data_IF_541623805947
#
_entry.id   IF_541623805947
#
_cell.length_a   1.000
_cell.length_b   1.000
_cell.length_c   1.000
_cell.angle_alpha   90.00
_cell.angle_beta   90.00
_cell.angle_gamma   90.00
#
_symmetry.space_group_name_H-M   'P 1'
#
loop_
_entity.id
_entity.type
_entity.pdbx_description
1 polymer ?
#
# COMPACT_ATOMS: atom_id res chain seq x y z
N UNK A 1 -3.14 17.11 69.30
CA UNK A 1 -3.17 17.85 68.28
C UNK A 1 -1.53 18.10 68.11
N UNK A 2 -1.11 18.00 67.32
CA UNK A 2 -0.88 17.60 65.66
C UNK A 2 -0.03 16.79 65.20
N UNK A 3 -0.99 15.43 64.30
CA UNK A 3 0.10 15.08 63.24
C UNK A 3 0.14 15.63 62.38
N UNK A 4 0.90 15.36 61.55
CA UNK A 4 1.25 15.70 59.98
C UNK A 4 2.48 16.28 59.94
N UNK A 5 3.60 15.97 59.42
CA UNK A 5 4.33 16.38 58.84
C UNK A 5 5.41 15.27 58.07
N UNK A 6 4.91 14.10 57.97
CA UNK A 6 5.65 12.93 56.63
C UNK A 6 4.18 12.93 55.66
N UNK A 7 4.86 14.00 54.64
CA UNK A 7 3.87 13.31 52.97
C UNK A 7 4.83 14.34 52.19
N UNK A 8 4.79 14.37 50.56
CA UNK A 8 5.87 15.03 49.81
C UNK A 8 7.19 14.42 49.87
N UNK A 9 8.07 13.24 49.86
CA UNK A 9 8.75 12.93 48.68
C UNK A 9 7.74 12.23 47.42
N UNK A 10 7.38 12.32 46.84
CA UNK A 10 7.03 11.35 45.74
C UNK A 10 7.66 12.30 44.62
N UNK A 11 9.03 12.34 44.50
CA UNK A 11 9.72 12.59 43.52
C UNK A 11 9.24 12.05 41.76
N UNK A 12 8.80 12.81 41.13
CA UNK A 12 7.94 12.77 39.89
C UNK A 12 9.03 11.88 39.28
N UNK A 13 8.96 10.80 39.15
CA UNK A 13 9.69 9.64 38.50
C UNK A 13 8.90 10.30 36.73
N UNK A 14 9.83 11.29 36.07
CA UNK A 14 9.56 11.51 34.78
C UNK A 14 10.08 10.49 34.16
N UNK A 15 9.00 9.62 34.11
CA UNK A 15 9.36 8.41 33.00
C UNK A 15 9.26 9.56 31.46
N UNK A 16 10.72 9.04 31.29
CA UNK A 16 10.74 9.43 29.12
C UNK A 16 10.06 8.93 28.83
N UNK A 17 8.81 8.31 28.54
CA UNK A 17 7.78 7.77 27.63
C UNK A 17 8.77 8.58 25.77
N UNK A 18 9.37 7.84 25.08
CA UNK A 18 9.23 8.33 23.99
C UNK A 18 7.59 8.10 23.54
N UNK A 19 7.25 8.94 23.22
CA UNK A 19 6.75 8.80 21.93
C UNK A 19 6.11 7.60 21.24
N UNK A 20 5.66 6.29 21.28
CA UNK A 20 6.06 5.25 20.47
C UNK A 20 5.12 5.76 18.78
N UNK A 21 5.92 5.27 18.00
CA UNK A 21 5.71 5.62 16.74
C UNK A 21 4.15 4.93 16.73
N UNK A 22 3.38 5.44 15.77
CA UNK A 22 2.31 4.86 15.37
C UNK A 22 2.77 3.61 13.98
N UNK A 23 2.26 2.87 13.93
CA UNK A 23 2.64 1.85 12.91
C UNK A 23 2.00 1.62 11.50
N UNK A 24 1.90 2.91 10.57
CA UNK A 24 0.83 2.99 9.67
C UNK A 24 0.85 2.45 8.04
N UNK A 25 1.10 1.08 7.53
CA UNK A 25 1.49 0.99 6.45
C UNK A 25 0.42 1.05 5.17
N UNK A 26 0.96 1.63 4.19
CA UNK A 26 0.41 2.08 2.74
C UNK A 26 -0.21 0.61 2.05
N UNK A 27 -1.40 0.37 2.05
CA UNK A 27 -1.38 -0.87 1.34
C UNK A 27 -1.76 -0.91 -0.34
N UNK A 28 -0.96 -1.04 -1.13
CA UNK A 28 -0.80 -0.54 -2.27
C UNK A 28 -1.01 -2.34 -3.34
N UNK A 29 -2.09 -2.27 -4.02
CA UNK A 29 -2.29 -3.66 -5.27
C UNK A 29 -3.08 -2.61 -6.59
N UNK A 30 -3.18 -3.65 -7.36
CA UNK A 30 -4.09 -3.40 -8.32
C UNK A 30 -5.36 -3.56 -7.78
N UNK A 31 -6.32 -2.36 -8.00
CA UNK A 31 -7.81 -2.61 -7.05
C UNK A 31 -8.67 -3.72 -7.16
N UNK A 32 -9.14 -4.21 -8.61
CA UNK A 32 -9.46 -5.12 -9.32
C UNK A 32 -9.22 -6.73 -8.48
N UNK A 33 -8.17 -7.33 -8.39
CA UNK A 33 -7.46 -8.42 -8.21
C UNK A 33 -7.01 -8.67 -7.22
N UNK A 34 -7.25 -7.96 -5.87
CA UNK A 34 -7.33 -7.93 -4.64
C UNK A 34 -7.67 -7.73 -3.45
N UNK A 35 -9.41 -7.79 -3.68
CA UNK A 35 -10.33 -7.04 -3.00
C UNK A 35 -10.67 -8.05 -1.87
N UNK A 36 -10.13 -9.69 -2.25
CA UNK A 36 -10.06 -10.47 -1.31
C UNK A 36 -9.09 -11.05 -0.43
N UNK A 37 -7.89 -10.49 -0.63
CA UNK A 37 -6.96 -10.21 0.17
C UNK A 37 -7.12 -9.26 1.37
N UNK A 38 -7.39 -7.72 0.98
CA UNK A 38 -7.52 -6.77 1.19
C UNK A 38 -8.82 -6.78 2.45
N UNK A 39 -9.92 -7.66 2.60
CA UNK A 39 -10.54 -7.95 3.08
C UNK A 39 -10.42 -9.13 4.03
N UNK A 40 -9.44 -9.79 3.68
CA UNK A 40 -8.81 -11.00 4.99
C UNK A 40 -8.00 -10.21 5.55
N UNK A 41 -6.93 -9.42 5.22
CA UNK A 41 -6.03 -8.73 6.27
C UNK A 41 -6.50 -7.77 7.19
N UNK A 42 -7.86 -7.40 6.71
CA UNK A 42 -8.25 -6.22 7.60
C UNK A 42 -9.15 -6.88 8.47
N UNK A 43 -9.90 -8.12 8.31
CA UNK A 43 -10.84 -8.88 9.19
C UNK A 43 -9.97 -9.80 10.24
N UNK A 44 -9.00 -10.01 9.78
CA UNK A 44 -8.49 -11.45 10.23
C UNK A 44 -7.00 -10.65 10.97
N UNK A 45 -6.37 -10.48 10.10
CA UNK A 45 -4.95 -9.87 10.03
C UNK A 45 -3.93 -8.61 11.26
N UNK A 46 -4.94 -7.83 10.55
CA UNK A 46 -4.43 -6.30 10.87
C UNK A 46 -5.01 -6.11 12.90
N UNK A 47 -6.63 -6.27 12.74
CA UNK A 47 -6.80 -6.55 14.47
C UNK A 47 -5.93 -6.92 15.05
N UNK A 48 -5.35 -8.32 15.09
CA UNK A 48 -4.51 -8.70 15.81
C UNK A 48 -3.19 -8.07 16.05
N UNK A 49 -2.65 -7.82 14.80
CA UNK A 49 -1.60 -6.62 15.00
C UNK A 49 -1.84 -5.56 15.70
N UNK A 50 -3.33 -4.97 15.37
CA UNK A 50 -3.43 -3.58 16.53
C UNK A 50 -3.40 -3.66 18.05
N UNK A 51 -4.06 -4.95 18.19
CA UNK A 51 -4.01 -5.60 20.06
C UNK A 51 -2.95 -5.46 20.09
N UNK A 52 -1.49 -6.21 19.56
CA UNK A 52 -0.43 -6.26 20.24
C UNK A 52 0.43 -4.91 19.74
N UNK A 53 0.00 -3.77 18.88
CA UNK A 53 0.37 -2.13 19.14
C UNK A 53 0.02 -1.76 20.24
N UNK A 54 -1.30 -1.57 20.49
CA UNK A 54 -1.88 -1.32 21.95
C UNK A 54 -1.13 -1.25 23.26
N UNK A 55 -1.44 -2.96 23.23
CA UNK A 55 -0.53 -3.33 24.63
C UNK A 55 1.13 -2.86 25.11
N UNK A 56 1.38 -1.85 23.34
CA UNK A 56 2.86 -1.76 23.96
C UNK A 56 2.45 0.26 23.38
N UNK A 57 1.10 0.76 23.45
CA UNK A 57 1.24 2.10 23.93
C UNK A 57 0.77 2.89 22.30
N UNK A 58 1.07 2.09 21.39
CA UNK A 58 0.99 2.17 19.79
C UNK A 58 -0.31 1.55 19.25
N UNK A 59 -0.57 1.97 18.02
CA UNK A 59 -1.20 1.57 16.93
C UNK A 59 -0.70 0.90 15.77
N UNK A 60 -1.68 -0.34 15.19
CA UNK A 60 -1.35 -0.55 13.84
C UNK A 60 -3.02 0.14 13.30
N UNK A 61 -2.48 1.23 12.28
CA UNK A 61 -3.24 1.60 11.17
C UNK A 61 -2.81 1.71 9.50
N UNK A 62 -3.66 0.35 9.32
CA UNK A 62 -3.05 0.34 7.54
C UNK A 62 -3.64 1.23 7.15
N UNK A 63 -3.04 1.82 6.27
CA UNK A 63 -3.67 3.05 5.05
C UNK A 63 -4.25 2.41 3.68
N UNK A 64 -5.60 2.00 3.35
CA UNK A 64 -6.57 0.98 2.57
C UNK A 64 -7.00 2.15 1.52
N UNK A 65 -6.59 2.89 0.60
CA UNK A 65 -7.27 3.57 -0.16
C UNK A 65 -8.05 2.73 -1.53
N UNK A 66 -9.17 2.56 -0.90
CA UNK A 66 -9.91 1.72 -1.94
C UNK A 66 -10.89 2.64 -3.25
N UNK A 67 -9.83 3.18 -3.94
CA UNK A 67 -10.96 4.17 -5.23
C UNK A 67 -11.97 3.45 -6.14
N UNK A 68 -12.10 2.10 -6.15
CA UNK A 68 -13.18 1.30 -6.64
C UNK A 68 -14.64 2.02 -6.71
N UNK A 69 -14.84 2.22 -5.73
CA UNK A 69 -16.25 3.30 -5.18
C UNK A 69 -16.44 4.43 -5.62
N UNK A 70 -15.52 5.01 -5.92
CA UNK A 70 -15.69 6.40 -6.66
C UNK A 70 -15.80 6.22 -8.58
N UNK A 71 -15.48 4.90 -8.89
CA UNK A 71 -15.27 4.12 -10.12
C UNK A 71 -17.15 4.56 -10.47
N UNK A 72 -17.93 3.89 -9.49
CA UNK A 72 -19.65 3.63 -9.82
C UNK A 72 -20.05 4.37 -9.86
N UNK A 73 -19.71 5.59 -10.28
CA UNK A 73 -20.57 6.94 -9.52
C UNK A 73 -21.50 7.78 -10.35
N UNK A 74 -22.16 6.68 -11.62
CA UNK A 74 -22.90 7.24 -12.75
C UNK A 74 -24.63 7.18 -11.97
N UNK A 75 -24.89 6.90 -11.04
CA UNK A 75 -25.96 7.73 -10.29
C UNK A 75 -26.20 8.39 -9.28
N UNK A 76 -25.08 8.59 -8.83
CA UNK A 76 -25.04 10.15 -7.89
C UNK A 76 -25.54 11.78 -8.11
N UNK A 77 -26.32 12.08 -7.28
CA UNK A 77 -26.29 13.90 -7.22
C UNK A 77 -25.99 14.46 -8.08
N UNK A 78 -26.14 15.43 -9.06
CA UNK A 78 -24.61 15.84 -10.09
C UNK A 78 -23.45 16.60 -9.02
N UNK A 79 -23.89 17.58 -7.63
CA UNK A 79 -22.92 18.20 -7.07
C UNK A 79 -21.86 17.11 -6.40
N UNK A 80 -22.14 15.76 -5.95
CA UNK A 80 -21.51 14.15 -5.70
C UNK A 80 -21.04 14.02 -6.89
N UNK A 81 -20.98 13.57 -7.95
CA UNK A 81 -20.67 13.46 -9.26
C UNK A 81 -19.27 14.22 -9.40
N UNK A 82 -19.87 15.81 -9.28
CA UNK A 82 -18.39 16.48 -9.66
C UNK A 82 -17.67 16.15 -8.67
N UNK A 83 -17.70 16.52 -7.49
CA UNK A 83 -16.43 15.97 -6.47
C UNK A 83 -15.76 14.56 -6.29
N UNK A 84 -16.92 14.12 -7.11
CA UNK A 84 -16.01 12.32 -7.24
C UNK A 84 -15.30 12.54 -8.37
N UNK A 85 -15.88 12.85 -9.88
CA UNK A 85 -15.06 13.29 -10.77
C UNK A 85 -13.45 14.00 -10.69
N UNK A 86 -13.73 15.08 -9.48
CA UNK A 86 -12.70 16.33 -9.10
C UNK A 86 -11.45 14.98 -8.40
N UNK A 87 -11.93 14.03 -7.32
CA UNK A 87 -11.10 13.01 -6.78
C UNK A 87 -10.47 12.35 -7.27
N UNK A 88 -11.26 11.79 -8.53
CA UNK A 88 -10.68 10.93 -9.74
C UNK A 88 -9.39 11.41 -9.91
N UNK A 89 -9.45 12.98 -11.14
CA UNK A 89 -8.43 13.37 -11.21
C UNK A 89 -7.09 13.63 -10.76
N UNK A 90 -7.52 13.70 -9.21
CA UNK A 90 -6.19 13.82 -8.23
C UNK A 90 -5.67 12.37 -7.59
N UNK A 91 -6.41 10.98 -8.13
CA UNK A 91 -6.15 9.97 -7.65
C UNK A 91 -4.47 9.86 -6.86
N UNK A 92 -3.96 9.95 -8.72
CA UNK A 92 -2.61 10.08 -8.56
C UNK A 92 -2.09 10.21 -6.74
N UNK A 93 -2.25 12.01 -7.48
CA UNK A 93 -1.76 12.61 -5.96
C UNK A 93 -1.78 12.07 -4.99
N UNK A 94 -2.78 12.18 -4.65
CA UNK A 94 -3.33 11.59 -3.11
C UNK A 94 -3.23 10.33 -2.73
N UNK A 95 -2.64 9.16 -3.62
CA UNK A 95 -1.50 8.17 -3.58
C UNK A 95 -0.25 8.17 -3.46
N UNK A 96 0.22 9.06 -3.69
CA UNK A 96 1.62 9.38 -3.98
C UNK A 96 1.83 10.32 -2.43
N UNK A 97 0.92 11.16 -1.98
CA UNK A 97 1.09 11.40 -0.49
C UNK A 97 0.84 10.93 0.01
N UNK A 98 -0.40 9.43 0.04
CA UNK A 98 -0.46 8.98 1.45
C UNK A 98 0.50 7.80 1.57
N UNK A 99 1.34 7.42 0.61
CA UNK A 99 2.30 6.80 0.39
C UNK A 99 3.46 7.50 0.89
N UNK A 100 3.34 8.93 1.07
CA UNK A 100 4.61 9.13 1.75
C UNK A 100 4.29 9.89 3.02
N UNK A 101 2.99 9.81 3.96
CA UNK A 101 2.73 10.01 5.26
C UNK A 101 2.65 9.10 6.20
N UNK A 102 2.65 8.03 5.06
CA UNK A 102 2.72 6.47 5.69
C UNK A 102 4.31 5.55 5.82
N UNK A 103 5.19 6.41 5.28
CA UNK A 103 6.40 6.40 5.27
C UNK A 103 7.17 6.53 6.92
N UNK A 104 8.01 5.37 7.23
CA UNK A 104 8.43 3.87 6.64
C UNK A 104 7.63 2.85 5.90
N UNK A 105 6.19 2.68 6.25
CA UNK A 105 5.92 1.51 6.27
C UNK A 105 5.47 1.40 4.84
N UNK A 106 5.58 -0.02 4.18
CA UNK A 106 4.85 -0.19 3.18
C UNK A 106 4.61 -1.40 2.92
N UNK A 107 3.20 -2.12 2.22
CA UNK A 107 2.85 -2.97 2.23
C UNK A 107 2.14 -3.73 0.70
N UNK A 108 3.03 -4.19 -0.13
CA UNK A 108 2.43 -4.36 -1.48
C UNK A 108 2.28 -5.82 -1.93
N UNK A 109 0.45 -5.76 -2.43
CA UNK A 109 0.32 -7.03 -2.78
C UNK A 109 0.70 -7.01 -4.46
N UNK A 110 0.94 -8.21 -4.81
CA UNK A 110 1.48 -8.39 -6.67
C UNK A 110 0.73 -9.55 -7.34
N UNK A 111 0.02 -9.63 -8.36
CA UNK A 111 -0.47 -10.43 -8.76
C UNK A 111 0.19 -10.57 -10.64
N UNK A 112 -0.83 -10.96 -11.51
CA UNK A 112 -1.24 -11.05 -12.80
C UNK A 112 -1.42 -10.00 -13.46
N UNK A 113 -1.78 -8.81 -13.01
CA UNK A 113 -2.58 -7.69 -13.75
C UNK A 113 -1.15 -6.54 -13.13
N UNK A 114 -1.48 -5.53 -14.14
CA UNK A 114 -0.76 -4.56 -14.02
C UNK A 114 -1.50 -2.96 -13.76
N UNK A 115 -2.74 -2.95 -13.76
CA UNK A 115 -3.81 -2.22 -13.35
C UNK A 115 -3.94 -1.47 -14.84
N UNK A 116 -4.90 0.00 -14.85
CA UNK A 116 -4.81 1.08 -16.05
C UNK A 116 -3.79 1.59 -16.13
N UNK A 117 -3.33 1.95 -17.28
CA UNK A 117 -1.92 2.59 -17.82
C UNK A 117 -2.63 3.05 -19.31
N UNK A 118 -1.21 4.01 -19.45
CA UNK A 118 -1.58 4.90 -21.16
C UNK A 118 -0.78 3.77 -21.53
N UNK A 119 -1.20 3.38 -23.30
CA UNK A 119 -0.76 2.74 -23.78
C UNK A 119 0.68 3.56 -24.65
N UNK A 120 1.77 2.93 -25.18
CA UNK A 120 3.27 3.42 -25.12
C UNK A 120 2.56 4.37 -26.67
N UNK A 121 1.70 4.22 -27.71
CA UNK A 121 1.66 4.95 -28.66
C UNK A 121 0.81 6.15 -28.71
N UNK A 122 0.08 6.64 -27.00
CA UNK A 122 -0.58 7.58 -27.10
C UNK A 122 0.53 8.92 -27.14
N UNK A 123 0.38 9.96 -27.85
CA UNK A 123 0.80 10.96 -27.96
C UNK A 123 0.65 11.97 -26.64
N UNK A 124 1.45 11.75 -25.60
CA UNK A 124 1.63 12.97 -24.10
C UNK A 124 1.68 14.00 -24.40
N UNK A 125 0.50 14.20 -24.93
CA UNK A 125 1.00 16.45 -25.24
C UNK A 125 0.51 16.76 -24.22
N UNK A 126 1.05 17.24 -23.61
CA UNK A 126 0.89 18.52 -22.55
C UNK A 126 1.04 19.43 -23.21
N UNK A 127 1.70 19.62 -24.43
CA UNK A 127 1.81 21.21 -25.27
C UNK A 127 1.01 22.09 -25.85
N UNK A 128 -0.50 21.63 -25.44
CA UNK A 128 -1.44 22.45 -26.15
C UNK A 128 -2.78 22.73 -25.11
N UNK A 129 -2.89 21.50 -24.07
CA UNK A 129 -3.82 21.57 -23.15
C UNK A 129 -4.29 23.02 -22.16
N UNK A 130 -4.43 24.18 -22.36
CA UNK A 130 -5.07 25.17 -21.67
C UNK A 130 -6.08 25.27 -20.59
N UNK A 131 -7.18 24.24 -20.89
CA UNK A 131 -8.07 23.44 -20.13
C UNK A 131 -8.02 21.82 -19.78
N UNK A 132 -7.98 21.93 -18.59
CA UNK A 132 -8.11 20.08 -18.01
C UNK A 132 -8.80 19.39 -18.62
N UNK A 133 -10.30 19.92 -18.64
CA UNK A 133 -11.39 19.18 -19.55
C UNK A 133 -11.23 18.33 -20.56
N UNK A 134 -10.18 18.68 -21.47
CA UNK A 134 -9.60 17.84 -22.45
C UNK A 134 -9.21 17.11 -22.41
N UNK A 135 -9.01 16.72 -21.22
CA UNK A 135 -7.53 15.63 -20.93
C UNK A 135 -8.30 14.65 -20.86
N UNK A 136 -8.00 13.02 -21.11
CA UNK A 136 -8.40 11.92 -20.69
C UNK A 136 -8.25 11.56 -19.00
N UNK A 137 -8.71 10.81 -18.16
CA UNK A 137 -8.80 10.82 -17.05
C UNK A 137 -7.33 10.21 -16.15
N UNK A 138 -6.83 9.43 -17.15
CA UNK A 138 -5.05 9.45 -16.98
C UNK A 138 -4.03 10.32 -16.92
N UNK A 139 -4.67 10.81 -18.36
CA UNK A 139 -3.73 12.58 -18.30
C UNK A 139 -4.03 13.28 -17.25
N UNK A 140 -5.22 13.61 -17.04
CA UNK A 140 -5.55 14.61 -15.71
C UNK A 140 -4.65 13.77 -14.59
N UNK A 141 -4.71 12.75 -13.77
CA UNK A 141 -3.68 12.29 -13.01
C UNK A 141 -2.73 12.50 -13.14
N UNK A 142 -1.80 12.31 -14.25
CA UNK A 142 -0.74 12.91 -14.58
C UNK A 142 -0.04 14.20 -14.48
N UNK A 143 -1.19 15.15 -14.70
CA UNK A 143 -0.61 16.82 -15.03
C UNK A 143 -0.78 17.47 -13.37
N UNK A 144 -1.91 16.60 -12.74
CA UNK A 144 -2.03 17.24 -11.22
C UNK A 144 -1.10 16.35 -10.63
N UNK A 145 -1.46 15.34 -10.70
CA UNK A 145 0.84 14.67 -9.47
C UNK A 145 1.75 15.28 -10.35
N UNK A 146 2.06 15.80 -11.15
CA UNK A 146 2.82 16.82 -11.93
C UNK A 146 3.24 18.09 -11.58
N UNK A 147 1.92 18.63 -11.54
CA UNK A 147 2.02 20.51 -10.85
C UNK A 147 2.25 20.26 -9.96
N UNK A 148 1.66 19.17 -8.97
CA UNK A 148 1.84 19.52 -7.33
C UNK A 148 2.88 18.59 -6.58
N UNK A 149 3.86 18.49 -7.05
CA UNK A 149 5.35 18.03 -6.61
C UNK A 149 5.83 16.61 -6.78
N UNK A 150 5.15 16.17 -8.05
CA UNK A 150 5.47 14.97 -7.71
C UNK A 150 5.71 14.96 -9.71
N UNK A 151 6.78 15.81 -10.37
CA UNK A 151 6.82 15.90 -12.04
C UNK A 151 7.75 15.08 -12.67
N UNK A 152 8.68 14.11 -11.83
CA UNK A 152 8.85 12.82 -12.26
C UNK A 152 7.92 11.45 -13.02
N UNK A 153 6.95 11.99 -12.49
CA UNK A 153 5.65 11.29 -13.02
C UNK A 153 5.76 11.02 -14.68
N UNK A 154 5.89 12.21 -15.29
CA UNK A 154 5.94 12.16 -16.76
C UNK A 154 7.03 11.59 -17.36
N UNK A 155 7.96 11.50 -16.28
CA UNK A 155 9.42 10.51 -16.90
C UNK A 155 8.95 9.45 -17.60
N UNK A 156 7.91 8.72 -16.73
CA UNK A 156 7.38 7.26 -17.07
C UNK A 156 5.85 7.75 -17.01
N UNK A 157 5.28 8.09 -17.67
CA UNK A 157 3.75 8.40 -18.09
C UNK A 157 3.10 7.30 -18.24
N UNK A 158 3.51 6.02 -19.05
CA UNK A 158 2.70 4.66 -19.57
C UNK A 158 3.13 3.95 -18.12
N UNK A 159 3.30 4.17 -16.90
CA UNK A 159 3.10 3.65 -16.26
C UNK A 159 1.69 3.22 -15.08
N UNK A 160 1.17 2.38 -14.54
CA UNK A 160 0.01 2.14 -13.76
C UNK A 160 0.08 3.35 -12.67
N UNK A 161 -1.28 2.99 -12.02
CA UNK A 161 -1.28 4.03 -10.60
C UNK A 161 -0.37 3.59 -9.13
N UNK A 162 -0.15 2.13 -9.69
CA UNK A 162 0.43 0.68 -8.51
C UNK A 162 1.80 0.66 -9.15
N UNK A 163 2.58 0.58 -10.11
CA UNK A 163 3.94 1.38 -10.48
C UNK A 163 4.32 2.75 -9.81
N UNK A 164 3.56 3.64 -10.04
CA UNK A 164 3.62 4.83 -9.81
C UNK A 164 3.93 5.18 -7.55
N UNK A 165 3.15 4.47 -7.44
CA UNK A 165 2.86 3.91 -6.24
C UNK A 165 4.21 3.13 -5.24
N UNK A 166 4.90 2.30 -5.86
CA UNK A 166 5.59 1.33 -5.61
C UNK A 166 7.36 1.96 -6.11
N UNK A 167 7.05 3.02 -7.01
CA UNK A 167 8.36 4.06 -7.68
C UNK A 167 8.68 4.96 -6.20
N UNK A 168 7.34 5.47 -6.01
CA UNK A 168 7.49 6.26 -5.05
C UNK A 168 7.99 6.03 -3.49
N UNK A 169 7.40 4.43 -2.96
CA UNK A 169 7.46 4.22 -2.02
C UNK A 169 8.98 3.60 -1.83
N UNK A 170 9.31 2.71 -2.61
CA UNK A 170 10.17 1.56 -2.60
C UNK A 170 11.69 2.20 -3.72
N UNK A 171 11.17 2.60 -4.67
CA UNK A 171 12.63 3.10 -5.34
C UNK A 171 13.15 4.42 -5.06
N UNK A 172 12.31 5.53 -4.96
CA UNK A 172 12.58 7.10 -4.45
C UNK A 172 12.86 7.04 -2.59
N UNK A 173 11.76 6.51 -1.93
CA UNK A 173 12.43 6.28 -0.86
C UNK A 173 12.90 5.18 -0.11
N UNK A 174 13.70 4.58 0.18
CA UNK A 174 14.20 3.60 0.85
C UNK A 174 14.04 3.62 2.34
N UNK A 175 13.81 2.13 2.89
CA UNK A 175 13.15 1.83 4.03
C UNK A 175 13.13 0.40 4.38
N UNK A 176 13.48 -0.28 5.57
CA UNK A 176 13.47 -1.68 5.69
C UNK A 176 11.89 -2.40 6.20
N UNK A 177 11.34 -1.54 6.04
CA UNK A 177 9.93 -1.72 6.44
C UNK A 177 9.01 -1.79 4.97
N UNK A 178 9.45 -2.29 4.07
CA UNK A 178 8.95 -2.01 2.84
C UNK A 178 8.41 -3.97 2.38
N UNK A 179 7.22 -4.43 2.42
CA UNK A 179 7.52 -5.84 2.40
C UNK A 179 6.56 -6.10 0.93
N UNK A 180 6.45 -6.63 0.19
CA UNK A 180 6.26 -7.44 -1.01
C UNK A 180 5.16 -8.46 -0.94
N UNK A 181 4.30 -9.20 -1.36
CA UNK A 181 3.90 -9.99 -1.12
C UNK A 181 3.33 -10.48 -3.09
N UNK A 182 4.15 -11.71 -3.45
CA UNK A 182 3.60 -11.87 -4.84
C UNK A 182 2.51 -13.01 -4.15
N UNK A 183 1.33 -13.02 -5.17
CA UNK A 183 0.66 -13.92 -5.39
C UNK A 183 1.21 -15.05 -6.46
N UNK A 184 1.01 -16.42 -6.04
CA UNK A 184 2.23 -17.71 -6.69
C UNK A 184 0.39 -18.00 -7.56
N UNK A 185 0.37 -18.01 -8.71
CA UNK A 185 -0.33 -18.74 -9.83
C UNK A 185 -0.31 -20.33 -9.51
N UNK A 186 -1.28 -21.00 -9.64
CA UNK A 186 -1.41 -22.36 -9.04
C UNK A 186 -0.91 -22.85 -10.39
N UNK A 187 -1.07 -21.88 -11.91
CA UNK A 187 0.01 -22.53 -12.87
C UNK A 187 1.04 -22.82 -13.19
N UNK A 188 1.99 -21.85 -11.76
CA UNK A 188 3.15 -22.69 -11.87
C UNK A 188 3.65 -23.79 -11.44
N UNK A 189 2.43 -24.44 -10.39
CA UNK A 189 2.36 -25.92 -9.93
C UNK A 189 2.31 -26.62 -10.81
N UNK A 190 1.52 -26.38 -11.88
CA UNK A 190 0.81 -27.37 -12.90
C UNK A 190 2.29 -27.28 -14.29
N UNK A 191 2.64 -26.58 -14.29
CA UNK A 191 3.91 -26.45 -15.28
C UNK A 191 5.05 -27.01 -14.61
N UNK A 192 5.15 -26.73 -12.95
CA UNK A 192 6.56 -28.09 -12.34
C UNK A 192 5.63 -29.48 -12.52
N UNK A 193 4.46 -29.91 -12.12
CA UNK A 193 3.69 -30.89 -12.29
C UNK A 193 3.61 -31.73 -13.66
N UNK A 194 3.80 -31.34 -15.04
CA UNK A 194 4.24 -31.53 -16.02
C UNK A 194 2.82 -31.57 -16.64
N UNK A 195 1.30 -31.23 -16.26
CA UNK A 195 -0.07 -31.32 -16.88
C UNK A 195 0.37 -30.44 -18.16
N UNK A 196 -0.31 -30.74 -19.08
CA UNK A 196 -1.06 -30.02 -20.43
C UNK A 196 -1.98 -29.23 -19.77
N UNK A 197 -1.75 -27.40 -20.46
CA UNK A 197 -3.20 -26.90 -20.19
C UNK A 197 -4.34 -27.30 -20.98
N UNK A 198 -5.19 -27.43 -19.68
CA UNK A 198 -6.83 -27.11 -19.91
C UNK A 198 -7.36 -25.58 -19.68
N UNK A 199 -7.29 -25.16 -20.69
CA UNK A 199 -7.88 -23.57 -21.07
C UNK A 199 -9.00 -23.61 -20.17
N UNK A 200 -9.17 -22.87 -18.97
CA UNK A 200 -10.32 -22.25 -18.47
C UNK A 200 -10.54 -21.21 -18.05
N UNK A 201 -10.48 -19.85 -19.02
CA UNK A 201 -11.26 -18.74 -18.40
C UNK A 201 -11.21 -17.99 -19.85
N UNK A 202 -12.66 -18.06 -19.63
CA UNK A 202 -14.04 -16.85 -20.23
C UNK A 202 -13.28 -15.58 -20.26
N UNK A 203 -12.89 -14.84 -21.14
CA UNK A 203 -12.74 -13.31 -20.87
C UNK A 203 -11.67 -12.48 -21.36
N UNK A 204 -11.65 -12.17 -22.17
CA UNK A 204 -10.80 -11.18 -23.16
C UNK A 204 -9.35 -11.69 -23.48
N UNK A 205 -8.71 -10.55 -24.88
CA UNK A 205 -7.42 -11.43 -25.50
C UNK A 205 -6.60 -10.70 -23.90
N UNK A 206 -5.95 -11.73 -23.18
CA UNK A 206 -5.01 -10.55 -22.76
C UNK A 206 -3.83 -9.59 -23.00
N UNK A 207 -3.86 -8.69 -22.67
CA UNK A 207 -2.90 -8.09 -23.28
C UNK A 207 -1.33 -8.23 -23.47
N UNK A 208 -0.98 -8.71 -24.24
CA UNK A 208 0.86 -9.10 -24.23
C UNK A 208 1.81 -7.98 -23.28
N UNK A 209 1.04 -6.45 -23.70
CA UNK A 209 1.80 -5.46 -23.69
C UNK A 209 1.74 -5.50 -21.58
N UNK A 210 0.46 -5.79 -20.93
CA UNK A 210 0.06 -5.82 -19.79
C UNK A 210 0.88 -6.81 -19.06
N UNK A 211 1.14 -8.33 -19.79
CA UNK A 211 2.08 -9.11 -19.39
C UNK A 211 3.44 -8.68 -18.89
N UNK A 212 3.85 -8.03 -20.08
CA UNK A 212 5.35 -7.36 -20.38
C UNK A 212 5.58 -6.63 -19.07
N UNK A 213 5.21 -5.44 -18.65
CA UNK A 213 4.77 -4.43 -17.85
C UNK A 213 4.97 -5.08 -16.33
N UNK A 214 3.71 -5.72 -16.16
CA UNK A 214 4.18 -6.58 -15.16
C UNK A 214 5.22 -7.55 -14.30
N UNK A 215 5.83 -8.39 -15.63
CA UNK A 215 6.92 -9.12 -15.58
C UNK A 215 8.02 -8.00 -15.25
N UNK A 216 8.60 -6.61 -16.18
CA UNK A 216 9.06 -5.72 -15.81
C UNK A 216 9.24 -5.16 -14.77
N UNK A 217 8.21 -4.85 -14.18
CA UNK A 217 7.79 -4.61 -12.34
C UNK A 217 8.46 -5.37 -11.54
N UNK A 218 8.46 -6.74 -11.45
CA UNK A 218 8.56 -7.73 -10.66
C UNK A 218 9.77 -8.04 -10.59
N UNK A 219 10.12 -7.77 -12.32
CA UNK A 219 11.99 -7.76 -12.59
C UNK A 219 12.71 -7.08 -11.62
N UNK A 220 12.43 -5.39 -12.02
CA UNK A 220 12.70 -4.11 -10.76
C UNK A 220 13.18 -4.34 -9.52
N UNK A 221 11.32 -5.14 -8.73
CA UNK A 221 11.14 -5.17 -7.56
C UNK A 221 12.33 -6.33 -7.07
N UNK A 222 12.55 -7.67 -8.36
CA UNK A 222 13.86 -8.41 -7.70
C UNK A 222 14.90 -7.73 -7.56
N UNK A 223 15.49 -7.32 -8.61
CA UNK A 223 16.80 -7.12 -8.74
C UNK A 223 17.37 -6.01 -7.74
N UNK A 224 16.47 -5.22 -7.14
CA UNK A 224 16.79 -4.20 -6.15
C UNK A 224 16.95 -4.60 -4.58
N UNK A 225 16.39 -5.89 -4.59
CA UNK A 225 16.69 -6.76 -3.24
C UNK A 225 15.99 -6.19 -2.33
N UNK A 226 14.48 -6.02 -2.48
CA UNK A 226 13.50 -5.63 -1.80
C UNK A 226 12.82 -7.27 -1.07
N UNK A 227 11.87 -6.64 -0.03
CA UNK A 227 11.98 -8.12 0.77
C UNK A 227 10.81 -8.72 0.33
N UNK A 228 10.82 -9.70 -0.51
CA UNK A 228 9.68 -10.10 -1.20
C UNK A 228 9.45 -11.93 -0.90
N UNK A 229 7.94 -11.76 -0.75
CA UNK A 229 7.36 -13.41 -0.13
C UNK A 229 6.34 -13.60 -0.73
N UNK A 230 6.38 -15.22 -1.26
CA UNK A 230 5.19 -15.42 -2.15
C UNK A 230 4.28 -16.32 -1.54
N UNK A 231 2.93 -16.02 -2.13
CA UNK A 231 1.83 -17.00 -1.10
C UNK A 231 1.35 -17.34 -2.14
N UNK A 232 0.24 -19.03 -2.07
CA UNK A 232 -0.76 -19.39 -2.99
C UNK A 232 -1.79 -19.00 -2.08
N UNK A 233 -2.43 -18.97 -1.19
CA UNK A 233 -3.83 -18.56 -0.76
C UNK A 233 -3.70 -17.47 0.16
N UNK A 234 -5.08 -17.05 0.66
CA UNK A 234 -5.31 -16.31 2.01
C UNK A 234 -4.66 -16.58 2.86
N UNK A 235 -4.81 -17.79 3.35
CA UNK A 235 -4.34 -17.96 4.78
C UNK A 235 -2.60 -17.93 4.72
N UNK A 236 -1.66 -18.80 4.17
CA UNK A 236 -0.19 -18.60 3.82
C UNK A 236 -0.34 -16.94 3.33
N UNK A 237 -1.01 -16.09 2.74
CA UNK A 237 -0.78 -14.19 3.28
C UNK A 237 -0.96 -14.33 4.36
N UNK A 238 -1.88 -14.18 4.87
CA UNK A 238 -2.29 -13.73 6.59
C UNK A 238 -1.07 -14.40 7.50
N UNK A 239 -0.47 -15.45 7.50
CA UNK A 239 0.72 -15.56 8.16
C UNK A 239 1.67 -14.85 8.04
N UNK A 240 1.97 -14.93 6.29
CA UNK A 240 3.41 -14.06 6.15
C UNK A 240 3.54 -12.74 6.37
N UNK A 241 2.24 -11.88 6.76
CA UNK A 241 2.21 -10.56 6.80
C UNK A 241 1.87 -10.61 8.15
N UNK A 242 1.46 -11.91 9.15
CA UNK A 242 1.24 -11.37 10.38
C UNK A 242 3.27 -11.85 10.75
N UNK A 243 3.50 -12.38 10.46
CA UNK A 243 4.77 -12.81 10.63
C UNK A 243 6.15 -11.66 10.30
N UNK A 244 5.85 -10.68 9.52
CA UNK A 244 6.56 -9.76 9.09
C UNK A 244 6.03 -8.89 9.52
N UNK A 245 5.08 -8.21 9.99
CA UNK A 245 4.59 -7.14 10.76
C UNK A 245 5.08 -7.60 12.24
N UNK A 246 4.40 -8.35 13.00
CA UNK A 246 5.19 -8.68 13.92
C UNK A 246 6.45 -8.56 14.64
N UNK A 247 7.41 -8.87 13.49
CA UNK A 247 8.58 -8.31 13.57
C UNK A 247 9.28 -6.86 13.70
N UNK A 248 8.65 -5.95 12.58
CA UNK A 248 8.19 -4.86 12.71
C UNK A 248 8.11 -4.03 14.19
N UNK A 249 6.86 -4.61 14.62
CA UNK A 249 6.44 -3.99 15.74
C UNK A 249 7.12 -4.17 17.07
N UNK A 250 8.08 -5.79 17.52
CA UNK A 250 9.32 -6.26 18.45
C UNK A 250 10.22 -5.02 17.87
N UNK A 251 10.66 -5.12 16.90
CA UNK A 251 12.14 -3.96 16.31
C UNK A 251 11.80 -2.49 16.79
N UNK A 252 10.64 -2.00 16.71
CA UNK A 252 10.73 -0.76 17.02
C UNK A 252 9.95 -0.33 18.26
N UNK A 253 9.15 -1.39 19.17
CA UNK A 253 8.48 -0.95 20.09
C UNK A 253 8.98 -2.41 21.02
N UNK A 254 9.70 -2.69 21.34
CA UNK A 254 10.03 -3.45 22.04
C UNK A 254 9.40 -3.92 23.73
N UNK A 255 9.17 -4.83 23.69
CA UNK A 255 8.18 -5.53 25.27
C UNK A 255 9.12 -4.97 26.21
N UNK A 256 8.56 -3.91 26.91
CA UNK A 256 9.24 -3.14 27.85
C UNK A 256 9.12 -4.13 28.87
N UNK A 257 9.98 -5.20 29.05
CA UNK A 257 9.65 -5.81 30.64
C UNK A 257 10.12 -4.97 31.72
N UNK A 258 8.80 -4.38 32.24
CA UNK A 258 9.02 -4.14 33.90
C UNK A 258 9.46 -4.71 34.53
N UNK A 259 10.88 -4.79 34.83
CA UNK A 259 11.20 -5.54 35.56
C UNK A 259 10.58 -4.59 36.99
N UNK A 260 9.23 -5.18 37.42
CA UNK A 260 8.86 -5.21 38.86
C UNK A 260 10.40 -5.39 39.73
N UNK A 261 11.24 -3.84 40.02
CA UNK A 261 11.89 -4.41 41.11
C UNK A 261 10.73 -4.42 42.53
N UNK A 262 10.42 -5.58 42.92
CA UNK A 262 10.45 -5.84 44.34
C UNK A 262 11.88 -5.68 45.12
N UNK A 263 11.89 -4.40 45.61
CA UNK A 263 12.64 -4.22 46.72
C UNK A 263 11.50 -3.59 47.88
#
# INVERSE_FOLDING_TARGET
MNQKANENVERDAQFNVKPQTPIRPYICSTLNDFQEERNFLATNIFPQLNELCNSRGTYFKPVDLRWSVLKAQKSLPANLYRQGCCLLSQQLKLCLDYVNSCFPFFICMLGQTYGDFLPDHSPFMFSKAKDLSNLSKPEQNLYVAAKNGYPWVLETPNCSLMEFEITQAAFRNQSQFQYFYFRTRTTLLKILSGEEEESLSSGAPVNEEEKLKIGRLKAKIISKGLPIRFYKDLQELGELVFKDWLFVIEKLNPVTLMIKNIE
#
